data_IF_571721715782
#
_entry.id   IF_571721715782
#
_cell.length_a   1.000
_cell.length_b   1.000
_cell.length_c   1.000
_cell.angle_alpha   90.00
_cell.angle_beta   90.00
_cell.angle_gamma   90.00
#
_symmetry.space_group_name_H-M   'P 1'
#
loop_
_entity.id
_entity.type
_entity.pdbx_description
1 polymer ?
#
# COMPACT_ATOMS: atom_id res chain seq x y z
N UNK A 1 -14.34 -2.66 -55.22
CA UNK A 1 -14.98 -3.72 -54.19
C UNK A 1 -14.83 -4.76 -53.13
N UNK A 2 -15.23 -4.92 -52.07
CA UNK A 2 -14.47 -5.95 -51.22
C UNK A 2 -15.06 -7.66 -51.58
N UNK A 3 -14.47 -8.53 -51.32
CA UNK A 3 -15.11 -9.70 -51.60
C UNK A 3 -14.66 -10.31 -50.51
N UNK A 4 -15.50 -11.02 -49.82
CA UNK A 4 -15.35 -12.14 -48.67
C UNK A 4 -15.69 -13.34 -49.44
N UNK A 5 -14.56 -14.22 -49.43
CA UNK A 5 -14.73 -15.78 -49.32
C UNK A 5 -14.66 -16.23 -47.88
N UNK A 6 -15.63 -17.14 -48.16
CA UNK A 6 -16.09 -17.96 -46.80
C UNK A 6 -15.82 -19.81 -47.49
N UNK A 7 -14.92 -20.44 -46.72
CA UNK A 7 -14.63 -21.53 -46.85
C UNK A 7 -15.42 -22.55 -45.83
N UNK A 8 -16.24 -23.63 -46.23
CA UNK A 8 -16.95 -24.05 -45.09
C UNK A 8 -17.16 -25.75 -45.92
N UNK A 9 -17.20 -26.87 -45.28
CA UNK A 9 -16.80 -28.19 -45.63
C UNK A 9 -16.11 -28.23 -46.85
N UNK A 10 -16.38 -28.89 -47.99
CA UNK A 10 -16.41 -28.79 -49.27
C UNK A 10 -17.05 -27.57 -50.46
N UNK A 11 -17.17 -26.51 -49.86
CA UNK A 11 -17.71 -25.57 -50.76
C UNK A 11 -16.73 -23.92 -50.26
N UNK A 12 -17.27 -23.03 -51.72
CA UNK A 12 -16.03 -21.66 -51.44
C UNK A 12 -17.16 -20.82 -51.86
N UNK A 13 -17.66 -20.07 -50.63
CA UNK A 13 -18.84 -18.72 -51.46
C UNK A 13 -18.34 -17.94 -51.15
N UNK A 14 -18.14 -16.88 -52.55
CA UNK A 14 -17.58 -15.46 -52.74
C UNK A 14 -18.51 -15.04 -52.83
N UNK A 15 -18.77 -14.27 -52.07
CA UNK A 15 -19.96 -13.13 -51.91
C UNK A 15 -19.24 -11.45 -52.01
N UNK A 16 -19.52 -10.68 -53.28
CA UNK A 16 -19.32 -9.80 -53.83
C UNK A 16 -20.39 -8.43 -53.12
N UNK A 17 -19.57 -7.42 -52.71
CA UNK A 17 -19.90 -6.34 -51.94
C UNK A 17 -20.53 -5.20 -53.01
N UNK A 18 -21.29 -5.21 -52.91
CA UNK A 18 -22.10 -3.83 -53.65
C UNK A 18 -23.04 -2.93 -53.21
N UNK A 19 -22.48 -1.78 -52.40
CA UNK A 19 -23.04 -0.73 -51.62
C UNK A 19 -23.57 -1.60 -50.06
N UNK A 20 -24.88 -1.43 -50.24
CA UNK A 20 -25.42 -2.17 -48.80
C UNK A 20 -25.84 -3.86 -49.03
N UNK A 21 -25.87 -4.41 -50.41
CA UNK A 21 -26.29 -5.27 -50.76
C UNK A 21 -24.63 -6.36 -50.65
N UNK A 22 -24.88 -7.49 -50.58
CA UNK A 22 -24.10 -8.78 -50.73
C UNK A 22 -24.93 -9.41 -51.79
N UNK A 23 -24.20 -9.51 -52.18
CA UNK A 23 -23.91 -10.46 -53.71
C UNK A 23 -23.35 -11.95 -53.91
N UNK A 24 -24.16 -12.81 -53.81
CA UNK A 24 -23.30 -14.47 -54.38
C UNK A 24 -23.58 -14.57 -55.39
N UNK A 25 -23.21 -15.12 -56.40
CA UNK A 25 -23.39 -16.13 -57.84
C UNK A 25 -23.14 -17.07 -57.17
N UNK A 26 -23.54 -18.40 -57.63
CA UNK A 26 -23.90 -19.67 -57.91
C UNK A 26 -24.06 -20.20 -59.09
N UNK A 27 -23.59 -20.84 -59.67
CA UNK A 27 -23.50 -21.97 -60.97
C UNK A 27 -25.16 -22.86 -60.72
N UNK A 28 -25.46 -23.13 -61.74
CA UNK A 28 -26.98 -24.21 -61.48
C UNK A 28 -26.31 -25.46 -61.28
N UNK A 29 -25.83 -25.81 -61.94
CA UNK A 29 -24.77 -26.93 -61.49
C UNK A 29 -24.14 -27.17 -60.41
N UNK A 30 -24.09 -26.42 -59.59
CA UNK A 30 -23.75 -26.28 -58.42
C UNK A 30 -25.19 -26.58 -56.92
N UNK A 31 -26.17 -26.27 -57.71
CA UNK A 31 -27.75 -26.56 -57.19
C UNK A 31 -27.85 -27.29 -57.50
N UNK A 32 -29.21 -27.97 -56.75
CA UNK A 32 -30.30 -28.51 -57.21
C UNK A 32 -31.64 -28.61 -57.38
N UNK A 33 -31.84 -26.94 -57.70
CA UNK A 33 -33.01 -26.14 -58.46
C UNK A 33 -33.68 -26.97 -59.28
N UNK A 34 -35.12 -27.15 -59.54
CA UNK A 34 -35.86 -27.82 -60.42
C UNK A 34 -36.97 -26.63 -60.96
N UNK A 35 -37.12 -26.03 -59.56
CA UNK A 35 -38.12 -24.97 -60.05
C UNK A 35 -38.04 -23.35 -59.28
N UNK A 36 -37.78 -22.35 -59.47
CA UNK A 36 -37.56 -21.37 -59.42
C UNK A 36 -38.70 -20.81 -58.08
N UNK A 37 -39.75 -21.31 -58.13
CA UNK A 37 -40.37 -21.62 -56.84
C UNK A 37 -40.14 -22.21 -55.85
N UNK A 38 -39.43 -23.24 -55.71
CA UNK A 38 -38.68 -23.47 -54.91
C UNK A 38 -37.16 -22.38 -53.87
N UNK A 39 -37.35 -21.51 -54.45
CA UNK A 39 -36.23 -20.38 -54.40
C UNK A 39 -37.27 -19.21 -53.77
N UNK A 40 -38.14 -19.05 -53.93
CA UNK A 40 -39.17 -17.96 -52.81
C UNK A 40 -39.20 -18.48 -51.68
N UNK A 41 -38.77 -19.60 -50.96
CA UNK A 41 -38.46 -19.52 -49.40
C UNK A 41 -37.42 -18.90 -49.48
N UNK A 42 -36.23 -18.74 -50.35
CA UNK A 42 -35.51 -17.46 -49.73
C UNK A 42 -36.10 -15.91 -50.08
N UNK A 43 -36.85 -16.18 -50.47
CA UNK A 43 -37.66 -14.45 -50.22
C UNK A 43 -38.51 -14.47 -48.77
N UNK A 44 -38.60 -15.19 -47.85
CA UNK A 44 -39.35 -15.28 -46.88
C UNK A 44 -38.66 -14.19 -45.98
N UNK A 45 -39.28 -13.34 -45.48
CA UNK A 45 -39.01 -12.62 -44.22
C UNK A 45 -39.16 -13.18 -42.78
N UNK A 46 -37.80 -13.47 -42.61
CA UNK A 46 -37.87 -13.85 -41.11
C UNK A 46 -37.11 -13.10 -39.90
N UNK A 47 -37.33 -13.09 -38.64
CA UNK A 47 -36.27 -12.55 -38.01
C UNK A 47 -34.69 -12.99 -37.90
N UNK A 48 -34.62 -14.74 -38.25
CA UNK A 48 -33.58 -14.94 -38.40
C UNK A 48 -32.60 -15.08 -39.44
N UNK A 49 -32.99 -14.15 -40.14
CA UNK A 49 -32.25 -14.23 -41.60
C UNK A 49 -32.55 -12.95 -42.01
N UNK A 50 -31.17 -12.61 -43.28
CA UNK A 50 -31.51 -11.16 -43.92
C UNK A 50 -32.57 -11.13 -45.19
N UNK A 51 -33.22 -10.21 -45.24
CA UNK A 51 -34.13 -9.94 -46.48
C UNK A 51 -33.26 -10.12 -47.69
N UNK A 52 -33.81 -11.33 -48.34
CA UNK A 52 -32.86 -11.91 -49.66
C UNK A 52 -33.93 -11.08 -51.19
N UNK A 53 -33.04 -10.73 -52.42
CA UNK A 53 -33.71 -11.43 -53.15
C UNK A 53 -33.00 -12.10 -54.08
N UNK A 54 -33.70 -12.95 -55.18
CA UNK A 54 -33.06 -13.99 -55.77
C UNK A 54 -33.20 -13.48 -57.57
N UNK A 55 -32.30 -13.57 -58.02
CA UNK A 55 -32.49 -13.49 -59.73
C UNK A 55 -31.76 -15.11 -60.01
N UNK A 56 -32.66 -15.09 -61.69
CA UNK A 56 -32.42 -16.47 -62.02
C UNK A 56 -31.76 -15.54 -63.63
N UNK A 57 -30.35 -15.78 -63.64
CA UNK A 57 -29.40 -15.99 -64.67
C UNK A 57 -29.26 -17.09 -65.67
N UNK A 58 -29.36 -17.31 -66.89
CA UNK A 58 -29.45 -18.74 -67.33
C UNK A 58 -28.50 -19.68 -67.11
N UNK A 59 -27.11 -19.29 -66.93
CA UNK A 59 -26.48 -20.47 -65.93
C UNK A 59 -26.29 -20.34 -64.59
N UNK A 60 -26.40 -18.94 -64.20
CA UNK A 60 -26.19 -18.51 -62.81
C UNK A 60 -27.53 -18.07 -61.60
N UNK A 61 -27.45 -18.62 -60.69
CA UNK A 61 -28.49 -17.78 -60.00
C UNK A 61 -27.49 -17.08 -58.81
N UNK A 62 -28.11 -16.13 -58.65
CA UNK A 62 -27.67 -14.31 -57.67
C UNK A 62 -28.86 -14.04 -56.60
N UNK A 63 -28.15 -14.56 -55.98
CA UNK A 63 -28.83 -14.02 -54.41
C UNK A 63 -28.44 -12.87 -53.73
N UNK A 64 -28.96 -11.76 -54.04
CA UNK A 64 -28.87 -10.41 -52.94
C UNK A 64 -29.03 -9.98 -51.48
N UNK A 65 -28.25 -9.72 -50.82
CA UNK A 65 -28.75 -9.93 -48.95
C UNK A 65 -28.66 -7.91 -48.98
N UNK A 66 -29.83 -7.65 -48.37
CA UNK A 66 -29.47 -6.15 -47.92
C UNK A 66 -29.39 -6.24 -46.74
N UNK A 67 -28.29 -5.86 -46.13
CA UNK A 67 -27.90 -5.32 -45.02
C UNK A 67 -28.22 -4.16 -44.52
N UNK A 68 -28.80 -3.78 -43.28
CA UNK A 68 -28.90 -2.35 -42.17
C UNK A 68 -27.54 -1.71 -42.25
N UNK A 69 -27.28 -0.53 -42.77
CA UNK A 69 -26.20 0.36 -41.96
C UNK A 69 -25.79 0.13 -40.93
N UNK A 70 -26.88 0.00 -40.16
CA UNK A 70 -26.56 -0.30 -38.60
C UNK A 70 -26.10 -1.52 -37.84
N UNK A 71 -26.28 -2.69 -38.58
CA UNK A 71 -25.65 -3.85 -38.32
C UNK A 71 -24.34 -4.01 -37.90
N UNK A 72 -23.97 -4.34 -36.59
CA UNK A 72 -22.31 -4.88 -36.05
C UNK A 72 -22.31 -5.90 -37.04
N UNK A 73 -20.68 -6.03 -37.06
CA UNK A 73 -20.32 -7.00 -38.04
C UNK A 73 -19.85 -7.78 -36.83
N UNK A 74 -18.90 -9.16 -36.85
CA UNK A 74 -18.21 -9.98 -36.01
C UNK A 74 -17.07 -9.41 -35.81
N UNK A 75 -16.22 -8.49 -36.33
CA UNK A 75 -15.00 -7.46 -35.97
C UNK A 75 -15.57 -6.38 -35.02
N UNK A 76 -16.79 -5.88 -34.68
CA UNK A 76 -16.95 -4.55 -33.88
C UNK A 76 -17.54 -5.49 -32.71
N UNK A 77 -18.47 -6.67 -32.54
CA UNK A 77 -18.98 -7.32 -32.00
C UNK A 77 -17.16 -8.32 -31.22
N UNK A 78 -16.50 -7.93 -31.28
CA UNK A 78 -15.72 -8.75 -30.65
C UNK A 78 -14.67 -7.93 -29.72
N UNK A 79 -14.74 -6.82 -29.92
CA UNK A 79 -14.06 -5.50 -29.21
C UNK A 79 -15.31 -5.49 -28.27
N UNK A 80 -16.68 -6.31 -27.68
CA UNK A 80 -17.17 -5.65 -26.61
C UNK A 80 -16.85 -6.21 -25.44
N UNK A 81 -17.96 -6.09 -23.99
CA UNK A 81 -17.23 -6.43 -22.87
C UNK A 81 -18.00 -8.36 -23.05
N UNK A 82 -17.31 -8.57 -21.81
CA UNK A 82 -17.03 -10.27 -21.76
C UNK A 82 -18.79 -10.49 -21.10
N UNK A 83 -19.73 -10.04 -20.65
CA UNK A 83 -20.90 -9.79 -20.23
C UNK A 83 -21.50 -9.78 -22.22
N UNK A 84 -21.17 -8.77 -22.87
CA UNK A 84 -22.45 -8.33 -23.82
C UNK A 84 -21.64 -10.09 -24.66
N UNK A 85 -20.67 -10.37 -25.18
CA UNK A 85 -20.24 -11.45 -25.72
C UNK A 85 -20.78 -12.70 -25.47
N UNK A 86 -20.80 -13.08 -23.88
CA UNK A 86 -21.87 -14.42 -23.21
C UNK A 86 -23.42 -13.91 -23.80
N UNK A 87 -23.80 -13.01 -24.20
CA UNK A 87 -25.33 -12.07 -24.57
C UNK A 87 -25.36 -12.62 -25.67
N UNK A 88 -24.43 -12.21 -26.55
CA UNK A 88 -24.42 -12.16 -27.98
C UNK A 88 -24.77 -13.83 -27.99
N UNK A 89 -23.75 -14.89 -27.88
CA UNK A 89 -23.66 -16.26 -27.54
C UNK A 89 -24.96 -17.11 -26.99
N UNK A 90 -25.34 -16.50 -25.89
CA UNK A 90 -26.34 -17.14 -25.64
C UNK A 90 -27.61 -16.81 -26.74
N UNK A 91 -27.46 -15.69 -27.39
CA UNK A 91 -28.91 -14.95 -28.32
C UNK A 91 -28.33 -16.34 -29.81
N UNK A 92 -27.32 -16.39 -29.83
CA UNK A 92 -27.64 -17.59 -31.24
C UNK A 92 -27.94 -18.81 -30.99
N UNK A 93 -28.09 -19.16 -29.92
CA UNK A 93 -28.84 -20.34 -29.55
C UNK A 93 -29.97 -20.96 -30.10
N UNK A 94 -30.89 -19.60 -30.54
CA UNK A 94 -32.06 -19.16 -31.26
C UNK A 94 -32.19 -20.10 -32.42
N UNK A 95 -31.37 -20.55 -33.28
CA UNK A 95 -30.72 -21.54 -34.39
C UNK A 95 -31.43 -22.52 -34.62
N UNK A 96 -30.78 -22.73 -33.12
CA UNK A 96 -31.11 -24.54 -33.18
C UNK A 96 -32.62 -24.57 -33.49
N UNK A 97 -33.94 -23.86 -33.71
CA UNK A 97 -35.06 -23.74 -34.06
C UNK A 97 -35.13 -23.98 -35.66
N UNK A 98 -34.34 -23.56 -36.34
CA UNK A 98 -34.07 -23.74 -37.45
C UNK A 98 -33.71 -25.30 -38.11
N UNK A 99 -33.24 -26.05 -37.44
CA UNK A 99 -32.47 -27.61 -37.59
C UNK A 99 -33.82 -28.47 -37.90
N UNK A 100 -34.94 -28.13 -38.02
CA UNK A 100 -36.24 -28.73 -37.76
C UNK A 100 -36.86 -28.17 -38.83
N UNK A 101 -36.34 -27.21 -39.54
CA UNK A 101 -37.40 -26.56 -41.05
C UNK A 101 -36.75 -27.17 -42.35
N UNK A 102 -37.32 -26.90 -43.39
CA UNK A 102 -36.45 -26.93 -44.77
C UNK A 102 -35.27 -26.11 -44.66
N UNK A 103 -35.30 -25.25 -44.09
CA UNK A 103 -33.84 -23.92 -44.17
C UNK A 103 -32.53 -24.99 -43.43
N UNK A 104 -31.41 -24.83 -44.04
CA UNK A 104 -30.21 -25.20 -44.20
C UNK A 104 -29.24 -23.67 -43.81
N UNK A 105 -28.04 -23.58 -42.97
CA UNK A 105 -27.56 -22.65 -42.62
C UNK A 105 -25.88 -22.82 -43.01
N UNK A 106 -25.26 -22.20 -42.15
CA UNK A 106 -23.85 -22.50 -41.77
C UNK A 106 -24.00 -21.49 -40.61
N UNK A 107 -22.80 -21.84 -39.87
CA UNK A 107 -22.45 -20.85 -38.09
C UNK A 107 -20.80 -20.36 -38.83
N UNK A 108 -21.27 -19.40 -39.16
CA UNK A 108 -19.44 -18.75 -39.76
C UNK A 108 -19.45 -17.33 -39.37
N UNK A 109 -18.52 -16.19 -38.91
CA UNK A 109 -18.37 -15.30 -38.53
C UNK A 109 -18.70 -14.35 -39.32
N UNK A 110 -18.38 -14.21 -40.42
CA UNK A 110 -18.68 -13.49 -41.71
C UNK A 110 -20.02 -13.91 -42.15
N UNK A 111 -20.91 -14.84 -41.92
CA UNK A 111 -22.15 -15.09 -42.41
C UNK A 111 -23.08 -14.50 -40.86
N UNK A 112 -22.38 -14.11 -40.35
CA UNK A 112 -23.27 -13.14 -38.81
C UNK A 112 -23.60 -11.86 -39.03
N UNK A 113 -24.59 -11.25 -38.94
CA UNK A 113 -24.83 -9.72 -38.67
C UNK A 113 -25.47 -9.77 -37.13
N UNK A 114 -25.30 -8.59 -36.19
CA UNK A 114 -26.22 -8.34 -35.31
C UNK A 114 -26.57 -6.80 -35.22
N UNK A 115 -28.14 -7.14 -35.12
CA UNK A 115 -28.52 -5.42 -34.28
C UNK A 115 -28.06 -5.08 -32.65
N UNK A 116 -28.26 -3.82 -32.43
CA UNK A 116 -28.21 -3.36 -31.43
C UNK A 116 -28.24 -4.30 -30.26
N UNK A 117 -29.55 -4.51 -30.20
CA UNK A 117 -29.85 -5.71 -28.74
C UNK A 117 -28.93 -6.88 -29.00
N UNK A 118 -27.66 -6.67 -29.87
CA UNK A 118 -27.20 -8.21 -29.83
C UNK A 118 -27.92 -9.52 -30.34
N UNK A 119 -28.82 -9.39 -31.04
CA UNK A 119 -29.46 -10.14 -31.98
C UNK A 119 -28.92 -10.33 -32.88
N UNK A 120 -29.14 -11.92 -33.90
CA UNK A 120 -27.81 -12.14 -34.25
C UNK A 120 -29.18 -12.63 -35.77
N UNK A 121 -28.80 -12.38 -37.03
CA UNK A 121 -29.27 -13.04 -38.04
C UNK A 121 -28.07 -12.90 -39.25
N UNK A 122 -28.61 -14.14 -39.91
CA UNK A 122 -27.78 -14.67 -40.77
C UNK A 122 -28.09 -14.43 -42.24
N UNK A 123 -26.80 -13.80 -42.84
CA UNK A 123 -26.94 -13.43 -44.24
C UNK A 123 -27.14 -14.21 -44.99
N UNK A 124 -26.17 -15.03 -44.99
CA UNK A 124 -26.65 -16.33 -46.15
C UNK A 124 -27.81 -18.38 -45.94
N UNK A 125 -28.07 -18.23 -46.58
CA UNK A 125 -29.33 -19.08 -46.00
C UNK A 125 -29.48 -20.57 -47.34
N UNK A 126 -29.50 -21.51 -46.91
CA UNK A 126 -29.72 -23.05 -48.02
C UNK A 126 -31.15 -23.28 -48.03
N UNK A 127 -31.12 -24.11 -48.84
CA UNK A 127 -32.51 -25.09 -48.56
C UNK A 127 -32.01 -26.56 -48.81
N UNK A 128 -32.56 -27.45 -48.04
CA UNK A 128 -32.28 -28.81 -47.93
C UNK A 128 -32.95 -29.58 -49.05
N UNK A 129 -31.81 -30.41 -49.43
CA UNK A 129 -31.89 -30.80 -50.51
C UNK A 129 -31.44 -29.87 -51.96
N UNK A 130 -31.37 -28.81 -52.06
CA UNK A 130 -32.06 -28.24 -53.34
C UNK A 130 -30.87 -26.77 -53.14
N UNK A 131 -30.37 -25.92 -52.50
CA UNK A 131 -28.99 -25.01 -52.46
C UNK A 131 -28.44 -25.23 -51.38
N UNK A 132 -27.23 -25.08 -51.37
CA UNK A 132 -26.09 -25.78 -50.38
C UNK A 132 -26.26 -24.87 -49.21
N UNK A 133 -25.88 -24.98 -48.09
CA UNK A 133 -25.32 -26.60 -47.88
C UNK A 133 -26.43 -27.44 -47.20
N UNK A 134 -26.09 -28.84 -48.26
CA UNK A 134 -27.81 -29.70 -48.01
C UNK A 134 -28.28 -29.93 -47.22
N UNK A 135 -27.48 -30.24 -46.10
CA UNK A 135 -27.78 -30.60 -45.05
C UNK A 135 -27.36 -30.04 -43.68
N UNK A 136 -28.02 -29.57 -42.64
CA UNK A 136 -27.00 -29.28 -41.73
C UNK A 136 -27.84 -30.42 -40.02
N UNK A 137 -26.79 -31.01 -39.54
CA UNK A 137 -26.76 -31.92 -38.62
C UNK A 137 -26.97 -31.50 -37.35
N UNK A 138 -27.20 -31.81 -35.78
CA UNK A 138 -26.90 -31.29 -34.67
C UNK A 138 -25.33 -31.38 -34.26
N UNK A 139 -25.07 -32.53 -34.58
CA UNK A 139 -23.44 -32.48 -34.29
C UNK A 139 -22.52 -31.32 -34.53
N UNK A 140 -22.42 -31.22 -35.98
CA UNK A 140 -22.26 -30.14 -36.67
C UNK A 140 -22.53 -28.77 -36.25
N UNK A 141 -23.89 -28.33 -35.74
CA UNK A 141 -23.81 -27.52 -35.64
C UNK A 141 -23.19 -27.05 -34.20
N UNK A 142 -23.58 -27.98 -33.23
CA UNK A 142 -22.28 -27.69 -31.99
C UNK A 142 -21.14 -27.27 -32.03
N UNK A 143 -20.49 -28.17 -32.94
CA UNK A 143 -19.15 -27.67 -33.60
C UNK A 143 -18.88 -26.28 -34.32
N UNK A 144 -19.69 -25.96 -34.92
CA UNK A 144 -19.56 -24.91 -35.25
C UNK A 144 -19.79 -23.79 -34.35
N UNK A 145 -20.74 -24.02 -33.27
CA UNK A 145 -21.39 -23.51 -32.45
C UNK A 145 -20.12 -23.04 -31.10
N UNK A 146 -19.06 -24.22 -30.59
CA UNK A 146 -18.03 -24.52 -29.78
C UNK A 146 -17.01 -23.29 -30.88
N UNK A 147 -16.42 -23.73 -32.13
CA UNK A 147 -15.58 -22.71 -32.41
C UNK A 147 -15.73 -21.44 -32.53
N UNK A 148 -17.63 -20.83 -32.69
CA UNK A 148 -17.64 -19.54 -32.76
C UNK A 148 -17.42 -19.22 -31.31
N UNK A 149 -17.59 -19.50 -30.08
CA UNK A 149 -17.32 -19.38 -28.56
C UNK A 149 -16.04 -19.14 -28.83
N UNK A 150 -14.82 -20.00 -29.04
CA UNK A 150 -13.57 -19.70 -28.69
C UNK A 150 -13.00 -19.03 -29.70
N UNK A 151 -13.85 -18.78 -31.09
CA UNK A 151 -13.35 -17.75 -31.73
C UNK A 151 -13.46 -16.90 -30.94
N UNK A 152 -14.46 -16.38 -30.41
CA UNK A 152 -15.35 -14.95 -29.83
C UNK A 152 -13.93 -14.45 -28.73
N UNK A 153 -13.90 -15.52 -27.70
CA UNK A 153 -12.73 -15.05 -26.49
C UNK A 153 -11.32 -15.47 -26.49
N UNK A 154 -10.86 -16.24 -27.56
CA UNK A 154 -9.43 -16.14 -27.61
C UNK A 154 -8.69 -15.39 -28.51
N UNK A 155 -7.86 -14.79 -29.12
CA UNK A 155 -7.10 -13.69 -30.32
C UNK A 155 -6.05 -14.70 -30.75
N UNK A 156 -5.77 -15.84 -30.39
CA UNK A 156 -5.00 -16.94 -30.88
C UNK A 156 -5.38 -17.75 -32.41
N UNK A 157 -6.36 -18.12 -32.30
CA UNK A 157 -7.24 -19.24 -33.08
C UNK A 157 -8.57 -18.35 -34.51
N UNK A 158 -8.32 -18.80 -35.09
CA UNK A 158 -9.71 -18.47 -36.01
C UNK A 158 -10.53 -19.27 -36.03
N UNK A 159 -11.53 -18.81 -36.80
CA UNK A 159 -12.73 -20.44 -36.40
C UNK A 159 -12.09 -21.08 -37.41
N UNK A 160 -11.84 -21.08 -38.38
CA UNK A 160 -11.43 -21.87 -39.45
C UNK A 160 -10.17 -23.24 -38.91
N UNK A 161 -9.48 -22.43 -38.30
CA UNK A 161 -8.32 -23.36 -37.57
C UNK A 161 -8.90 -24.21 -36.63
N UNK A 162 -10.19 -24.14 -35.86
CA UNK A 162 -10.92 -24.28 -34.95
C UNK A 162 -11.76 -25.47 -35.60
N UNK A 163 -12.20 -25.47 -36.39
CA UNK A 163 -13.21 -25.77 -36.85
C UNK A 163 -12.37 -27.17 -38.06
N UNK A 164 -11.40 -27.38 -38.71
CA UNK A 164 -10.34 -27.73 -39.18
C UNK A 164 -9.83 -28.57 -38.29
N UNK A 165 -10.18 -28.68 -36.72
CA UNK A 165 -9.45 -29.58 -35.65
C UNK A 165 -8.86 -28.94 -35.08
N UNK A 166 -8.46 -27.50 -34.83
CA UNK A 166 -7.51 -27.25 -33.45
C UNK A 166 -8.49 -26.96 -32.09
N UNK A 167 -9.73 -27.09 -32.37
CA UNK A 167 -10.64 -27.35 -30.91
C UNK A 167 -10.01 -27.99 -29.87
N UNK A 168 -9.44 -29.34 -29.74
CA UNK A 168 -8.59 -29.78 -28.33
C UNK A 168 -6.91 -29.14 -28.25
N UNK A 169 -6.70 -27.95 -29.04
CA UNK A 169 -6.17 -27.39 -28.85
C UNK A 169 -5.88 -25.85 -27.75
N UNK A 170 -7.36 -25.77 -28.12
CA UNK A 170 -8.11 -24.54 -27.15
C UNK A 170 -8.21 -24.37 -25.77
N UNK A 171 -7.19 -24.84 -24.95
CA UNK A 171 -7.41 -25.09 -23.29
C UNK A 171 -6.61 -23.58 -22.74
N UNK A 172 -6.39 -22.53 -23.39
CA UNK A 172 -6.06 -21.76 -22.94
C UNK A 172 -6.94 -21.10 -21.37
N UNK A 173 -8.15 -20.98 -21.10
CA UNK A 173 -8.91 -20.95 -20.15
C UNK A 173 -9.91 -22.06 -19.71
N UNK A 174 -9.92 -22.34 -18.35
CA UNK A 174 -10.95 -23.23 -17.67
C UNK A 174 -12.54 -23.00 -19.03
N UNK A 175 -12.40 -21.74 -19.57
CA UNK A 175 -13.74 -21.87 -20.18
C UNK A 175 -13.86 -22.43 -21.37
N UNK A 176 -12.71 -21.96 -22.10
CA UNK A 176 -12.49 -22.44 -23.49
C UNK A 176 -12.32 -24.33 -23.15
N UNK A 177 -12.06 -24.62 -22.24
CA UNK A 177 -11.55 -26.36 -22.18
C UNK A 177 -12.88 -26.61 -21.55
N UNK A 178 -14.24 -26.08 -20.99
CA UNK A 178 -14.85 -26.36 -20.55
C UNK A 178 -16.32 -26.63 -21.58
N UNK A 179 -16.68 -25.70 -22.75
CA UNK A 179 -16.96 -25.22 -23.97
C UNK A 179 -16.08 -26.61 -24.98
N UNK A 180 -15.36 -26.83 -24.74
CA UNK A 180 -14.82 -27.92 -25.27
C UNK A 180 -15.11 -29.52 -25.17
N UNK A 181 -15.43 -29.57 -23.70
CA UNK A 181 -15.57 -30.73 -23.13
C UNK A 181 -17.13 -30.72 -22.63
N UNK A 182 -18.10 -29.60 -23.43
CA UNK A 182 -19.50 -29.80 -23.31
C UNK A 182 -20.02 -30.93 -24.32
N UNK A 183 -20.18 -32.17 -24.35
CA UNK A 183 -20.96 -33.00 -24.97
C UNK A 183 -22.38 -32.44 -25.55
N UNK A 184 -23.01 -31.87 -24.59
CA UNK A 184 -24.69 -31.76 -25.21
C UNK A 184 -24.92 -30.37 -24.90
N UNK A 185 -25.42 -30.02 -26.28
CA UNK A 185 -25.53 -28.37 -26.51
C UNK A 185 -26.90 -27.64 -25.39
N UNK A 186 -28.08 -28.31 -25.11
CA UNK A 186 -28.10 -28.02 -23.13
C UNK A 186 -27.14 -27.68 -22.60
N UNK A 187 -26.45 -28.44 -22.30
CA UNK A 187 -24.97 -28.36 -21.24
C UNK A 187 -24.20 -27.11 -21.55
N UNK A 188 -24.50 -27.03 -22.93
CA UNK A 188 -23.26 -25.42 -23.39
C UNK A 188 -24.19 -24.09 -23.61
N UNK A 189 -25.61 -24.58 -22.98
CA UNK A 189 -26.04 -22.98 -23.32
C UNK A 189 -26.13 -23.21 -21.15
N UNK A 190 -26.24 -24.30 -20.71
CA UNK A 190 -26.36 -23.48 -19.15
C UNK A 190 -25.10 -23.01 -18.59
N UNK A 191 -23.86 -23.40 -19.22
CA UNK A 191 -22.40 -23.22 -18.78
C UNK A 191 -22.25 -21.36 -19.16
N UNK A 192 -22.61 -21.30 -20.84
CA UNK A 192 -23.02 -19.70 -21.14
C UNK A 192 -24.13 -19.04 -20.05
N UNK A 193 -24.89 -19.36 -19.94
CA UNK A 193 -26.05 -18.58 -18.83
C UNK A 193 -25.48 -18.26 -17.66
N UNK A 194 -25.18 -19.74 -16.85
CA UNK A 194 -24.21 -19.21 -15.17
C UNK A 194 -22.89 -18.63 -15.08
N UNK A 195 -22.01 -18.71 -16.88
CA UNK A 195 -20.90 -17.72 -17.40
C UNK A 195 -21.37 -16.08 -16.82
N UNK A 196 -22.39 -15.59 -17.90
CA UNK A 196 -23.14 -14.38 -17.87
C UNK A 196 -23.93 -13.71 -16.63
N UNK A 197 -24.49 -14.83 -16.17
CA UNK A 197 -24.76 -14.15 -14.82
C UNK A 197 -23.69 -13.81 -13.49
N UNK A 198 -22.86 -14.90 -13.73
CA UNK A 198 -21.80 -14.43 -13.09
C UNK A 198 -21.16 -12.94 -13.02
N UNK A 199 -20.32 -13.16 -14.11
CA UNK A 199 -19.83 -11.62 -15.10
C UNK A 199 -20.51 -10.63 -14.69
N UNK A 200 -22.21 -10.52 -14.91
CA UNK A 200 -23.12 -9.67 -14.59
C UNK A 200 -22.94 -9.25 -13.09
N UNK A 201 -23.13 -10.29 -12.54
CA UNK A 201 -22.75 -9.53 -10.87
C UNK A 201 -22.06 -9.42 -10.68
N UNK A 202 -20.42 -9.76 -10.75
CA UNK A 202 -19.03 -9.41 -10.31
C UNK A 202 -19.07 -7.78 -10.69
N UNK A 203 -19.60 -7.31 -12.24
CA UNK A 203 -19.71 -5.63 -13.03
C UNK A 203 -20.63 -5.20 -12.01
N UNK A 204 -21.91 -5.61 -11.89
CA UNK A 204 -23.09 -4.95 -10.83
C UNK A 204 -22.30 -4.28 -9.54
N UNK A 205 -21.27 -5.59 -8.65
CA UNK A 205 -20.30 -5.24 -7.95
C UNK A 205 -19.32 -4.24 -7.71
N UNK A 206 -18.85 -4.64 -8.74
CA UNK A 206 -17.28 -4.27 -8.82
C UNK A 206 -16.74 -3.13 -9.67
N UNK A 207 -17.93 -2.36 -10.66
CA UNK A 207 -17.93 -1.30 -11.22
C UNK A 207 -18.71 -0.28 -11.51
N UNK A 208 -18.97 0.52 -11.24
CA UNK A 208 -20.15 1.83 -11.73
C UNK A 208 -19.31 2.80 -12.56
N UNK A 209 -20.40 3.39 -13.42
CA UNK A 209 -19.83 4.46 -13.97
C UNK A 209 -19.72 6.12 -13.82
N UNK A 210 -18.58 5.84 -13.58
CA UNK A 210 -18.24 7.22 -13.12
C UNK A 210 -17.70 8.57 -14.09
N UNK A 211 -17.76 9.51 -14.40
CA UNK A 211 -17.72 10.58 -15.28
C UNK A 211 -16.14 10.73 -14.99
N UNK A 212 -15.20 10.00 -16.32
CA UNK A 212 -14.19 10.46 -16.24
C UNK A 212 -13.33 11.68 -16.21
N UNK A 213 -13.71 12.80 -16.27
CA UNK A 213 -13.12 14.13 -16.33
C UNK A 213 -13.35 14.24 -14.50
N UNK A 214 -14.74 13.84 -13.79
CA UNK A 214 -14.56 14.50 -12.44
C UNK A 214 -13.43 12.96 -11.96
N UNK A 215 -12.91 11.85 -12.33
CA UNK A 215 -12.42 11.25 -11.68
C UNK A 215 -11.05 11.15 -11.72
N UNK A 216 -10.78 12.07 -12.67
CA UNK A 216 -9.56 12.41 -12.83
C UNK A 216 -8.76 13.58 -12.35
N UNK A 217 -9.74 14.20 -12.07
CA UNK A 217 -9.51 15.85 -11.20
C UNK A 217 -9.59 14.73 -9.79
N UNK A 218 -10.24 14.52 -9.14
CA UNK A 218 -10.28 14.16 -7.77
C UNK A 218 -8.91 13.00 -7.47
N UNK A 219 -8.53 12.54 -8.57
CA UNK A 219 -7.25 11.54 -8.69
C UNK A 219 -5.94 12.44 -8.12
N UNK A 220 -6.05 13.61 -9.27
CA UNK A 220 -5.18 14.52 -8.86
C UNK A 220 -5.23 15.44 -7.77
N UNK A 221 -6.05 16.14 -7.20
CA UNK A 221 -6.46 16.13 -5.73
C UNK A 221 -6.12 15.41 -4.49
N UNK A 222 -6.22 14.24 -4.62
CA UNK A 222 -5.22 13.28 -3.79
C UNK A 222 -3.98 13.28 -3.60
N UNK A 223 -3.45 13.34 -4.89
CA UNK A 223 -2.08 13.40 -4.58
C UNK A 223 -1.67 14.57 -4.15
N UNK A 224 -2.10 15.69 -4.68
CA UNK A 224 -1.65 17.25 -3.87
C UNK A 224 -1.88 17.13 -2.46
N UNK A 225 -2.79 16.64 -2.11
CA UNK A 225 -3.54 16.55 -0.57
C UNK A 225 -2.47 15.91 0.29
N UNK A 226 -2.07 14.77 -0.61
CA UNK A 226 -0.89 13.69 0.52
C UNK A 226 0.42 14.49 0.15
N UNK A 227 0.74 15.12 -0.83
CA UNK A 227 2.26 15.92 -0.61
C UNK A 227 1.84 16.86 0.06
N UNK A 228 0.99 17.91 0.51
CA UNK A 228 0.60 19.27 1.18
C UNK A 228 0.33 18.47 2.59
N UNK A 229 -0.06 17.75 2.85
CA UNK A 229 0.11 16.99 4.14
C UNK A 229 1.03 16.23 4.70
N UNK A 230 1.98 15.87 3.79
CA UNK A 230 3.95 15.80 4.34
C UNK A 230 4.29 16.81 4.59
N UNK A 231 4.16 17.70 3.41
CA UNK A 231 5.03 19.62 3.77
C UNK A 231 4.72 19.66 5.28
N UNK A 232 3.38 19.58 5.85
CA UNK A 232 2.90 19.76 6.70
C UNK A 232 3.41 19.45 8.27
N UNK A 233 3.57 18.08 7.81
CA UNK A 233 3.57 16.62 9.31
C UNK A 233 4.55 17.14 9.24
N UNK A 234 5.83 17.55 8.70
CA UNK A 234 7.49 17.29 9.04
C UNK A 234 7.92 18.58 10.20
N UNK A 235 7.28 19.99 9.58
CA UNK A 235 7.54 20.81 10.74
C UNK A 235 6.96 20.99 11.90
N UNK A 236 5.40 19.96 12.03
CA UNK A 236 4.62 20.51 13.24
C UNK A 236 5.15 19.22 14.11
N UNK A 237 5.83 18.24 13.53
CA UNK A 237 6.32 16.69 14.17
C UNK A 237 7.88 17.41 14.81
N UNK A 238 8.17 18.37 13.94
CA UNK A 238 10.03 18.74 14.95
C UNK A 238 9.77 19.90 15.91
N UNK A 239 8.45 20.76 15.81
CA UNK A 239 8.17 21.77 16.59
C UNK A 239 7.70 20.72 17.97
N UNK A 240 6.64 20.28 17.74
CA UNK A 240 6.56 19.24 18.85
C UNK A 240 7.30 18.35 19.83
N UNK A 241 8.03 17.53 19.24
CA UNK A 241 8.87 16.65 19.30
C UNK A 241 10.25 16.95 19.75
N UNK A 242 10.76 18.17 19.26
CA UNK A 242 12.01 18.83 19.21
C UNK A 242 11.87 19.97 19.93
N UNK A 243 11.58 20.71 19.65
CA UNK A 243 11.55 22.32 19.90
C UNK A 243 11.05 22.73 20.69
N UNK A 244 9.66 22.17 21.28
CA UNK A 244 8.80 22.61 22.69
C UNK A 244 9.36 21.86 24.24
N UNK A 245 10.19 20.13 24.03
CA UNK A 245 10.66 19.85 24.54
C UNK A 245 12.11 20.87 25.53
N UNK A 246 12.68 20.82 24.38
CA UNK A 246 14.26 21.82 24.90
C UNK A 246 13.70 23.56 25.42
N UNK A 247 12.44 24.05 24.78
CA UNK A 247 12.34 25.40 25.48
C UNK A 247 11.62 25.32 26.62
N UNK A 248 11.04 24.27 26.97
CA UNK A 248 10.84 24.08 28.45
C UNK A 248 11.57 23.83 29.29
N UNK A 249 12.64 22.89 28.84
CA UNK A 249 13.63 22.25 29.87
C UNK A 249 14.87 24.02 30.17
N UNK A 250 14.67 24.84 29.23
CA UNK A 250 15.64 26.05 29.30
C UNK A 250 14.74 26.93 30.33
N UNK A 251 13.44 26.79 29.72
CA UNK A 251 12.32 27.66 30.65
C UNK A 251 12.72 27.37 32.56
N UNK A 252 12.39 26.23 32.52
CA UNK A 252 12.33 25.87 34.00
C UNK A 252 14.21 25.88 34.17
N UNK A 253 14.75 25.83 34.12
CA UNK A 253 16.71 25.73 34.17
C UNK A 253 16.58 27.47 34.68
N UNK A 254 15.98 28.08 33.78
CA UNK A 254 16.18 29.58 34.25
C UNK A 254 15.36 29.88 35.42
N UNK A 255 14.16 28.96 35.61
CA UNK A 255 13.57 29.20 36.87
C UNK A 255 14.23 28.68 37.75
N UNK A 256 14.78 27.40 37.67
CA UNK A 256 15.55 26.81 39.56
C UNK A 256 16.64 27.86 39.51
N UNK A 257 17.42 28.62 38.39
CA UNK A 257 18.81 29.15 38.48
C UNK A 257 18.24 30.25 39.31
N UNK A 258 16.82 31.43 39.08
CA UNK A 258 16.68 32.23 40.13
C UNK A 258 16.67 31.70 41.35
N UNK A 259 15.55 30.79 41.48
CA UNK A 259 15.74 29.76 42.69
C UNK A 259 16.84 29.45 43.35
N UNK A 260 18.23 29.77 42.70
CA UNK A 260 19.64 29.14 43.76
C UNK A 260 19.62 28.10 43.59
N UNK A 261 18.52 27.27 42.71
CA UNK A 261 18.69 25.62 42.86
C UNK A 261 19.68 25.01 41.68
N UNK A 262 21.16 25.14 41.90
CA UNK A 262 22.13 25.29 40.55
C UNK A 262 22.01 23.58 40.17
N UNK A 263 21.67 22.99 41.52
CA UNK A 263 21.61 21.11 41.24
C UNK A 263 20.61 20.89 40.42
N UNK A 264 19.50 21.52 40.68
CA UNK A 264 18.80 21.22 39.68
C UNK A 264 18.61 22.31 38.03
N UNK A 265 19.17 23.23 37.87
CA UNK A 265 19.93 23.64 36.69
C UNK A 265 20.59 22.72 35.81
N UNK A 266 21.67 21.36 36.91
CA UNK A 266 22.29 20.62 35.94
C UNK A 266 21.29 19.61 35.56
N UNK A 267 20.72 19.19 36.07
CA UNK A 267 19.48 17.71 35.79
C UNK A 267 18.94 17.89 34.51
N UNK A 268 17.84 19.53 34.57
CA UNK A 268 17.08 19.66 33.54
C UNK A 268 17.79 20.06 32.43
N UNK A 269 19.45 20.53 32.53
CA UNK A 269 19.73 20.92 30.83
C UNK A 269 21.03 19.55 30.59
N UNK A 270 21.06 18.26 31.58
CA UNK A 270 22.41 17.43 31.53
C UNK A 270 21.73 16.62 30.28
N UNK A 271 21.02 16.22 29.83
CA UNK A 271 20.04 16.03 28.07
C UNK A 271 20.49 16.36 26.75
N UNK A 272 20.85 18.29 27.38
CA UNK A 272 20.63 19.10 26.31
C UNK A 272 22.38 18.84 25.32
N UNK A 273 22.57 19.16 24.10
CA UNK A 273 23.49 19.20 23.80
C UNK A 273 24.43 20.71 23.88
N UNK A 274 25.71 21.19 24.90
CA UNK A 274 25.77 22.24 24.92
C UNK A 274 25.87 23.66 24.45
N UNK A 275 26.64 23.19 22.84
CA UNK A 275 26.68 24.23 21.90
C UNK A 275 25.64 24.98 21.15
N UNK A 276 24.58 23.74 21.54
CA UNK A 276 22.98 24.50 20.99
C UNK A 276 21.90 25.30 22.14
N UNK A 277 22.73 25.20 23.15
CA UNK A 277 22.09 26.30 24.06
C UNK A 277 22.70 27.40 23.66
N UNK A 278 21.83 28.46 24.15
CA UNK A 278 21.80 30.06 23.92
C UNK A 278 22.82 30.27 24.58
N UNK A 279 23.71 31.60 24.97
CA UNK A 279 24.03 31.88 25.86
C UNK A 279 24.15 31.94 27.35
N UNK A 280 22.02 32.52 27.47
CA UNK A 280 21.74 32.30 28.54
C UNK A 280 22.00 31.51 29.11
N UNK A 281 21.52 30.13 28.12
CA UNK A 281 21.56 28.76 28.89
C UNK A 281 23.24 28.23 29.20
N UNK A 282 24.04 28.47 28.34
CA UNK A 282 25.18 28.42 28.39
C UNK A 282 26.06 28.74 30.14
N UNK A 283 25.18 30.26 29.91
CA UNK A 283 25.94 31.55 31.49
C UNK A 283 25.13 29.98 32.74
N UNK A 284 23.98 29.89 32.86
CA UNK A 284 23.60 29.59 34.08
C UNK A 284 24.27 27.77 33.99
N UNK A 285 24.19 27.34 33.07
CA UNK A 285 24.34 26.40 33.28
C UNK A 285 26.13 26.07 33.73
N UNK A 286 27.31 26.67 32.99
CA UNK A 286 28.08 27.07 33.27
C UNK A 286 28.86 27.92 34.54
N UNK A 287 27.75 28.27 35.22
CA UNK A 287 27.95 29.05 36.42
C UNK A 287 27.12 28.18 37.76
N UNK A 288 25.94 27.29 37.46
CA UNK A 288 25.85 25.69 38.32
C UNK A 288 26.64 24.94 38.09
N UNK A 289 27.51 24.69 37.30
CA UNK A 289 29.02 23.70 37.63
C UNK A 289 29.73 23.97 38.34
N UNK A 290 30.74 25.24 38.49
CA UNK A 290 31.32 25.79 38.92
C UNK A 290 30.93 26.25 40.40
N UNK A 291 29.81 26.47 40.74
CA UNK A 291 29.41 26.79 42.40
C UNK A 291 29.02 25.23 42.73
N UNK A 292 28.92 23.95 42.58
CA UNK A 292 28.96 23.02 42.48
C UNK A 292 30.08 21.88 42.67
N UNK A 293 30.98 22.53 42.08
CA UNK A 293 32.03 21.71 42.21
C UNK A 293 32.79 21.19 43.32
N UNK A 294 34.00 20.60 43.42
CA UNK A 294 34.41 20.71 44.95
C UNK A 294 35.28 21.55 45.30
N UNK A 295 35.58 22.79 44.66
CA UNK A 295 36.50 23.56 45.01
C UNK A 295 36.44 24.67 46.34
N UNK A 296 37.45 25.24 46.53
CA UNK A 296 37.27 25.98 47.55
C UNK A 296 36.58 26.93 47.01
N UNK A 297 35.34 28.22 47.99
CA UNK A 297 35.26 29.07 47.68
C UNK A 297 35.80 30.34 46.44
N UNK A 298 36.90 30.43 47.68
CA UNK A 298 37.74 31.57 47.31
C UNK A 298 38.49 31.47 45.51
N UNK A 299 38.89 30.24 45.46
CA UNK A 299 39.16 29.94 43.85
C UNK A 299 37.57 30.20 42.70
N UNK A 300 36.51 29.90 43.62
CA UNK A 300 35.19 29.78 43.20
C UNK A 300 34.72 31.12 42.67
N UNK A 301 35.06 31.92 44.11
CA UNK A 301 34.79 33.80 43.17
C UNK A 301 35.93 34.03 41.85
N UNK A 302 36.87 33.40 42.33
CA UNK A 302 37.92 33.94 40.99
C UNK A 302 37.07 33.38 39.61
N UNK A 303 36.94 32.05 39.90
CA UNK A 303 36.59 31.82 38.55
C UNK A 303 35.16 32.47 37.93
N UNK A 304 34.21 32.37 38.71
CA UNK A 304 32.82 33.33 38.84
C UNK A 304 32.54 34.78 38.09
N UNK A 305 34.02 35.45 38.69
CA UNK A 305 34.39 36.96 37.96
C UNK A 305 34.44 36.86 36.75
N UNK A 306 35.20 35.77 36.03
CA UNK A 306 35.23 35.33 34.59
C UNK A 306 33.64 34.79 34.31
N UNK A 307 32.99 33.94 35.00
CA UNK A 307 31.70 33.55 34.47
C UNK A 307 30.55 34.66 34.38
N UNK A 308 30.07 35.12 33.03
CA UNK A 308 29.02 35.83 32.82
C UNK A 308 28.02 35.78 31.41
N UNK A 309 27.48 36.40 31.37
CA UNK A 309 26.24 36.65 30.20
C UNK A 309 27.20 36.96 28.88
N UNK A 310 28.33 37.60 29.02
CA UNK A 310 28.86 38.26 28.04
C UNK A 310 30.81 37.61 27.37
N UNK A 311 30.82 36.11 28.21
CA UNK A 311 32.13 35.57 28.51
C UNK A 311 31.97 35.09 27.25
N UNK A 312 33.39 34.37 27.04
CA UNK A 312 33.45 34.21 25.30
C UNK A 312 32.76 32.22 25.79
N UNK A 313 31.77 31.99 24.95
CA UNK A 313 31.12 30.96 24.20
C UNK A 313 31.92 29.50 25.07
N UNK A 314 33.18 30.01 24.24
CA UNK A 314 34.05 28.54 24.55
C UNK A 314 34.89 28.43 26.23
N UNK A 315 34.71 29.69 27.00
CA UNK A 315 35.20 29.19 28.17
C UNK A 315 33.65 29.08 29.18
N UNK A 316 32.54 29.40 28.43
CA UNK A 316 31.26 28.78 29.22
C UNK A 316 31.43 27.33 28.68
N UNK A 317 31.25 26.98 27.69
CA UNK A 317 31.63 25.64 27.31
C UNK A 317 32.65 24.47 27.95
N UNK A 318 33.54 25.10 28.24
CA UNK A 318 34.90 24.80 28.95
C UNK A 318 34.74 24.51 30.46
N UNK A 319 33.49 24.78 31.28
CA UNK A 319 33.16 24.53 32.45
C UNK A 319 31.71 23.72 32.80
N UNK A 320 31.17 23.49 31.64
CA UNK A 320 30.01 22.63 30.74
C UNK A 320 30.52 21.29 30.85
N UNK A 321 31.73 21.12 29.92
CA UNK A 321 32.36 19.91 29.49
C UNK A 321 33.00 19.23 30.58
N UNK A 322 33.60 20.38 31.13
CA UNK A 322 34.45 19.57 32.77
C UNK A 322 33.44 19.26 33.70
N UNK A 323 32.43 20.30 33.81
CA UNK A 323 31.21 19.58 35.03
C UNK A 323 30.27 18.47 34.69
N UNK A 324 30.73 17.83 33.71
CA UNK A 324 30.07 16.95 32.92
C UNK A 324 31.21 15.42 32.84
N UNK A 325 32.46 15.79 33.51
CA UNK A 325 33.09 14.98 32.86
C UNK A 325 33.69 14.35 32.02
N UNK A 326 33.90 15.36 31.01
CA UNK A 326 33.94 15.55 29.51
C UNK A 326 35.23 15.89 29.50
N UNK A 327 36.43 15.42 29.73
CA UNK A 327 37.62 16.12 30.12
C UNK A 327 38.37 16.60 29.15
N UNK A 328 37.64 15.57 28.15
CA UNK A 328 38.58 15.86 26.74
C UNK A 328 38.04 16.74 25.69
N UNK A 329 36.75 16.69 25.88
CA UNK A 329 36.69 18.35 25.27
C UNK A 329 36.61 19.78 26.24
N UNK A 330 37.32 19.51 27.13
CA UNK A 330 37.55 20.43 28.17
C UNK A 330 38.88 20.86 27.96
N UNK A 331 39.62 19.73 28.23
CA UNK A 331 40.91 19.90 27.45
C UNK A 331 41.19 20.60 25.98
N UNK A 332 40.88 20.34 25.49
CA UNK A 332 40.79 20.57 24.19
C UNK A 332 39.82 22.25 23.79
N UNK A 333 39.12 22.91 24.86
CA UNK A 333 38.68 23.95 24.64
C UNK A 333 39.42 24.78 25.35
N UNK A 334 40.37 24.20 26.42
CA UNK A 334 41.53 25.41 27.27
C UNK A 334 42.39 25.26 26.33
N UNK A 335 43.24 24.16 25.32
CA UNK A 335 44.15 24.47 24.55
C UNK A 335 43.97 25.64 23.53
N UNK A 336 42.16 25.53 23.14
CA UNK A 336 41.88 26.67 22.00
C UNK A 336 41.87 28.14 22.51
N UNK A 337 41.53 28.40 23.95
CA UNK A 337 41.34 29.43 25.11
C UNK A 337 43.02 30.08 24.76
N UNK A 338 44.02 28.95 24.65
CA UNK A 338 45.46 29.32 25.02
C UNK A 338 45.42 29.79 27.02
N UNK A 339 44.56 29.15 27.75
CA UNK A 339 44.63 29.57 29.19
C UNK A 339 45.31 28.46 29.64
N UNK A 340 46.56 28.69 30.40
CA UNK A 340 47.26 27.54 30.92
C UNK A 340 46.80 27.03 31.88
N UNK A 341 45.62 27.49 33.26
CA UNK A 341 45.79 27.31 34.50
C UNK A 341 44.27 26.55 34.06
N UNK A 342 43.12 26.72 32.87
CA UNK A 342 42.37 25.73 32.64
C UNK A 342 42.34 24.60 32.05
N UNK A 343 44.00 24.53 31.70
CA UNK A 343 44.18 23.40 30.83
C UNK A 343 45.13 22.36 32.01
N UNK A 344 45.75 22.84 32.49
CA UNK A 344 46.17 21.52 33.78
C UNK A 344 44.99 21.40 35.08
N UNK A 345 43.94 22.24 34.95
CA UNK A 345 42.61 22.04 35.60
C UNK A 345 42.18 20.37 35.06
N UNK A 346 42.01 20.82 34.13
CA UNK A 346 41.71 19.90 33.10
C UNK A 346 42.45 18.63 32.84
N UNK A 347 43.83 18.64 33.13
CA UNK A 347 44.70 17.59 32.98
C UNK A 347 44.46 17.00 34.41
N UNK A 348 44.48 17.68 36.24
CA UNK A 348 44.36 16.90 37.12
C UNK A 348 42.69 16.05 36.80
N UNK A 349 41.68 16.89 36.95
CA UNK A 349 40.32 16.33 36.67
C UNK A 349 40.20 15.08 35.78
N UNK A 350 41.46 14.93 34.70
CA UNK A 350 41.47 13.49 34.25
C UNK A 350 42.55 12.51 35.46
N UNK A 351 43.33 13.03 36.04
CA UNK A 351 43.85 12.21 37.06
C UNK A 351 43.17 11.49 37.75
N UNK A 352 42.55 12.89 38.54
CA UNK A 352 40.88 11.89 39.65
C UNK A 352 39.48 11.15 38.87
N UNK A 353 39.83 11.24 37.47
CA UNK A 353 38.60 9.99 37.12
C UNK A 353 39.57 8.93 36.81
N UNK A 354 40.97 8.83 36.37
CA UNK A 354 41.74 7.56 36.08
C UNK A 354 41.55 6.95 37.33
N UNK A 355 41.67 7.72 38.56
CA UNK A 355 42.09 7.06 39.70
C UNK A 355 40.95 6.44 40.04
N UNK A 356 39.94 6.87 40.39
CA UNK A 356 38.56 6.19 40.38
C UNK A 356 37.89 5.71 39.71
N UNK A 357 37.85 5.28 38.40
CA UNK A 357 37.61 4.84 37.30
C UNK A 357 37.58 3.15 37.87
N UNK A 358 36.27 2.52 38.06
CA UNK A 358 36.49 1.06 38.10
C UNK A 358 36.14 -0.30 37.46
N UNK A 359 36.40 0.90 35.76
CA UNK A 359 36.26 -0.08 34.61
C UNK A 359 37.91 -0.44 34.22
N UNK A 360 38.89 0.73 34.57
CA UNK A 360 39.76 0.36 34.42
C UNK A 360 41.24 -0.42 34.79
N UNK A 361 41.90 -1.41 34.37
CA UNK A 361 42.65 -2.49 35.30
C UNK A 361 43.76 -1.51 35.81
N UNK A 362 44.51 -1.82 36.81
CA UNK A 362 45.42 -1.41 37.30
C UNK A 362 47.19 -0.88 37.08
N UNK A 363 47.20 -1.53 35.42
CA UNK A 363 47.68 -1.09 34.93
C UNK A 363 47.46 -0.08 33.87
N UNK A 364 46.60 -0.15 33.17
CA UNK A 364 45.80 0.96 32.44
C UNK A 364 45.56 2.02 33.10
N UNK A 365 45.13 2.11 34.58
CA UNK A 365 45.23 3.39 35.23
C UNK A 365 46.14 3.73 35.66
N UNK A 366 47.86 3.16 35.74
CA UNK A 366 49.04 3.81 35.91
C UNK A 366 49.16 4.49 34.94
N UNK A 367 48.92 3.87 33.92
CA UNK A 367 49.43 4.52 32.73
C UNK A 367 48.76 5.49 32.19
N UNK A 368 47.33 5.87 32.37
CA UNK A 368 46.86 6.54 31.87
C UNK A 368 47.27 8.00 32.91
N UNK A 369 47.68 7.83 34.38
CA UNK A 369 47.64 8.46 35.28
C UNK A 369 49.04 9.60 35.14
N UNK A 370 50.00 8.27 34.81
CA UNK A 370 51.08 8.84 34.77
C UNK A 370 51.18 9.49 33.37
N UNK A 371 50.76 9.38 32.26
CA UNK A 371 50.80 10.48 30.93
C UNK A 371 49.95 11.35 31.22
N UNK A 372 48.89 11.76 31.67
CA UNK A 372 48.48 12.89 32.09
C UNK A 372 48.94 14.15 33.23
N UNK A 373 50.02 12.89 34.34
CA UNK A 373 50.74 13.90 35.08
C UNK A 373 52.15 13.83 34.14
N UNK A 374 52.61 13.72 32.95
CA UNK A 374 53.71 13.96 32.23
C UNK A 374 53.03 15.48 31.60
N UNK A 375 52.14 15.30 31.27
CA UNK A 375 51.66 16.34 30.63
C UNK A 375 51.20 17.66 31.49
N UNK A 376 50.43 16.90 32.66
CA UNK A 376 50.54 18.54 33.89
C UNK A 376 51.62 18.96 34.14
N UNK A 377 52.48 18.04 34.24
CA UNK A 377 54.25 18.89 34.69
C UNK A 377 54.40 19.20 33.66
N UNK A 378 54.48 18.87 32.35
CA UNK A 378 55.16 19.86 31.04
C UNK A 378 54.87 21.47 31.20
N UNK A 379 52.99 21.32 31.17
CA UNK A 379 52.52 22.88 31.31
C UNK A 379 52.88 23.07 32.80
N UNK A 380 53.00 22.62 33.57
CA UNK A 380 53.52 23.30 34.98
C UNK A 380 54.86 24.53 34.57
N UNK A 381 55.91 23.45 34.11
CA UNK A 381 57.28 23.66 33.78
C UNK A 381 57.58 24.72 32.78
N UNK A 382 56.40 25.17 31.68
CA UNK A 382 56.52 25.53 30.69
C UNK A 382 55.90 26.85 30.84
N UNK A 383 55.17 27.27 32.15
CA UNK A 383 54.20 28.59 32.45
C UNK A 383 54.86 28.76 33.91
N UNK A 384 55.49 27.86 34.83
CA UNK A 384 55.88 28.37 35.98
C UNK A 384 55.17 28.20 37.39
N UNK A 385 54.22 27.46 36.96
CA UNK A 385 53.02 27.10 37.88
C UNK A 385 53.33 26.30 39.36
N UNK A 386 54.53 26.01 39.83
CA UNK A 386 54.46 25.05 40.72
C UNK A 386 53.68 25.65 41.83
N UNK A 387 53.74 26.40 42.30
CA UNK A 387 52.86 26.94 43.33
C UNK A 387 51.71 26.52 43.32
N UNK A 388 50.59 26.24 42.52
CA UNK A 388 49.57 25.86 41.83
C UNK A 388 49.31 24.39 42.56
N UNK A 389 50.20 23.61 42.36
CA UNK A 389 50.00 22.23 43.15
C UNK A 389 50.31 21.92 44.08
N UNK A 390 50.79 23.04 45.06
CA UNK A 390 50.75 22.56 46.20
C UNK A 390 49.75 23.29 47.20
N UNK A 391 48.87 23.75 46.55
CA UNK A 391 47.87 23.80 47.31
C UNK A 391 46.80 23.36 47.30
N UNK A 392 46.71 21.61 46.78
CA UNK A 392 45.90 20.77 46.45
C UNK A 392 45.74 19.51 46.71
N UNK A 393 47.11 19.51 47.25
CA UNK A 393 47.88 18.44 48.02
C UNK A 393 48.05 18.48 49.74
N UNK A 394 47.42 19.36 49.76
CA UNK A 394 47.37 19.12 51.71
C UNK A 394 46.73 18.25 52.26
N UNK A 395 45.26 17.67 52.06
CA UNK A 395 44.40 17.10 52.51
C UNK A 395 44.42 15.71 52.42
N UNK A 396 45.42 14.90 51.92
CA UNK A 396 45.16 13.61 51.49
C UNK A 396 46.10 12.62 52.35
N UNK A 397 46.86 12.87 53.38
CA UNK A 397 47.92 12.05 54.49
C UNK A 397 47.51 12.26 55.65
N UNK A 398 46.69 11.67 56.79
CA UNK A 398 46.90 11.25 57.49
C UNK A 398 45.30 10.33 58.34
N UNK A 399 45.74 9.31 57.90
CA UNK A 399 45.50 7.81 59.00
C UNK A 399 45.04 6.39 58.19
N UNK A 400 45.98 5.71 58.77
CA UNK A 400 45.70 4.43 57.92
C UNK A 400 46.99 3.49 58.49
N UNK A 401 46.45 3.43 60.01
CA UNK A 401 47.40 2.48 61.12
C UNK A 401 46.08 1.94 61.64
N UNK A 402 46.14 0.53 62.07
CA UNK A 402 45.36 -0.43 63.25
C UNK A 402 44.03 -0.58 62.77
N UNK A 403 43.19 -1.69 63.04
CA UNK A 403 43.90 -2.81 63.57
C UNK A 403 43.06 -3.96 62.45
N UNK A 404 43.56 -5.37 62.28
CA UNK A 404 42.92 -6.44 62.10
C UNK A 404 41.98 -7.43 62.97
N UNK A 405 40.86 -8.39 62.41
CA UNK A 405 40.35 -9.23 63.51
C UNK A 405 39.08 -8.86 63.98
N UNK A 406 37.83 -9.63 64.07
CA UNK A 406 37.30 -10.38 63.20
C UNK A 406 37.07 -12.06 64.05
N UNK A 407 35.79 -11.89 63.82
CA UNK A 407 35.15 -13.53 63.89
C UNK A 407 33.35 -13.38 63.59
N UNK A 408 32.27 -14.14 63.08
CA UNK A 408 31.21 -14.28 63.09
C UNK A 408 30.54 -15.36 63.23
N UNK A 409 29.01 -14.74 63.57
CA UNK A 409 27.63 -15.85 63.46
C UNK A 409 26.77 -14.75 63.35
N UNK A 410 25.90 -15.37 62.42
CA UNK A 410 24.30 -15.64 62.24
C UNK A 410 23.65 -16.73 63.30
N UNK A 411 21.94 -16.82 63.31
CA UNK A 411 21.22 -15.46 62.57
C UNK A 411 19.68 -15.28 64.02
N UNK A 412 19.06 -14.94 62.94
CA UNK A 412 17.75 -15.03 63.24
C UNK A 412 17.14 -14.11 65.05
N UNK A 413 16.44 -13.05 64.37
CA UNK A 413 14.83 -12.64 63.93
C UNK A 413 13.91 -12.65 64.99
N UNK A 414 13.39 -11.67 65.34
CA UNK A 414 12.29 -11.04 66.07
C UNK A 414 11.78 -11.07 67.48
N UNK A 415 10.77 -10.45 67.99
CA UNK A 415 9.85 -9.36 67.05
C UNK A 415 9.73 -8.74 68.68
N UNK A 416 8.95 -7.45 68.86
CA UNK A 416 7.72 -6.82 68.32
C UNK A 416 6.94 -5.73 68.10
N UNK A 417 6.20 -5.28 67.29
CA UNK A 417 4.97 -4.76 67.82
C UNK A 417 4.43 -3.30 68.83
N UNK A 418 4.51 -2.39 68.50
CA UNK A 418 3.84 -1.60 67.58
C UNK A 418 3.90 0.05 68.02
N UNK A 419 3.19 0.85 67.27
CA UNK A 419 1.41 1.57 67.38
C UNK A 419 1.26 2.41 66.46
N UNK A 420 0.50 3.84 66.10
CA UNK A 420 -0.10 4.35 65.83
C UNK A 420 0.43 5.91 65.76
N UNK A 421 -0.54 7.08 65.50
CA UNK A 421 -1.30 7.17 64.40
C UNK A 421 -1.27 8.09 63.27
N UNK A 422 -1.27 8.75 62.05
CA UNK A 422 -2.31 8.83 61.11
C UNK A 422 -2.09 8.82 59.77
N UNK A 423 -3.27 9.01 59.12
CA UNK A 423 -3.69 8.76 57.57
C UNK A 423 -3.11 9.76 56.65
N UNK A 424 -2.65 9.38 55.75
CA UNK A 424 -3.37 9.77 54.01
C UNK A 424 -2.76 9.17 53.09
N UNK A 425 -3.62 8.36 51.77
CA UNK A 425 -2.99 8.21 50.37
C UNK A 425 -2.47 6.83 50.32
N UNK A 426 -3.66 5.96 49.69
CA UNK A 426 -3.10 4.75 48.74
C UNK A 426 -3.20 5.66 46.92
N UNK A 427 -3.05 5.14 46.09
CA UNK A 427 -3.23 3.67 45.53
C UNK A 427 -2.70 3.40 44.43
N UNK A 428 -1.12 2.72 44.63
CA UNK A 428 -0.78 1.94 43.20
C UNK A 428 -0.51 0.68 43.25
N UNK A 429 -1.47 -0.32 42.84
CA UNK A 429 -1.76 -1.81 42.55
C UNK A 429 -2.62 -2.57 42.12
N UNK A 430 -3.01 -1.73 41.01
CA UNK A 430 -4.42 -2.38 40.45
C UNK A 430 -4.95 -2.44 38.77
N UNK A 431 -3.81 -2.22 38.44
CA UNK A 431 -3.53 -2.31 36.40
C UNK A 431 -3.51 -3.81 35.89
N UNK A 432 -4.03 -5.10 35.83
CA UNK A 432 -3.48 -5.84 35.19
C UNK A 432 -4.61 -7.08 35.39
N UNK A 433 -5.80 -6.19 35.45
CA UNK A 433 -6.82 -7.74 34.76
C UNK A 433 -8.32 -6.85 33.98
N UNK A 434 -8.35 -5.64 33.36
CA UNK A 434 -9.71 -5.41 33.01
C UNK A 434 -9.68 -5.12 31.42
N UNK A 435 -8.95 -5.66 30.37
CA UNK A 435 -8.70 -5.99 29.22
C UNK A 435 -9.80 -7.14 28.48
N UNK A 436 -10.31 -8.16 29.03
CA UNK A 436 -11.46 -9.20 28.28
C UNK A 436 -12.86 -8.53 28.56
N UNK A 437 -13.28 -7.39 29.04
CA UNK A 437 -14.51 -7.47 29.78
C UNK A 437 -15.49 -6.33 28.61
N UNK A 438 -15.05 -5.73 27.72
CA UNK A 438 -15.65 -4.79 27.45
C UNK A 438 -15.60 -5.12 26.32
N UNK A 439 -15.38 -6.13 25.07
CA UNK A 439 -15.67 -6.58 23.56
C UNK A 439 -17.45 -7.02 23.79
N UNK A 440 -17.59 -7.76 24.50
CA UNK A 440 -19.12 -8.62 24.65
C UNK A 440 -20.44 -7.52 25.01
N UNK A 441 -20.11 -6.37 25.35
CA UNK A 441 -20.84 -5.02 25.77
C UNK A 441 -21.54 -4.23 24.54
N UNK A 442 -20.74 -4.33 23.00
CA UNK A 442 -21.48 -3.83 22.34
C UNK A 442 -21.95 -4.51 21.23
N UNK A 443 -22.19 -5.67 20.99
CA UNK A 443 -23.15 -6.78 19.76
C UNK A 443 -24.48 -6.69 20.26
N UNK A 444 -24.69 -6.38 21.37
CA UNK A 444 -26.17 -6.67 21.93
C UNK A 444 -26.47 -5.44 22.03
N UNK A 445 -26.61 -4.17 21.56
CA UNK A 445 -26.80 -3.18 21.11
C UNK A 445 -27.07 -2.89 19.45
N UNK A 446 -27.23 -3.25 18.58
CA UNK A 446 -27.18 -3.55 17.17
C UNK A 446 -28.24 -4.29 17.13
N UNK A 447 -28.21 -5.40 17.45
CA UNK A 447 -30.01 -6.17 17.17
C UNK A 447 -30.97 -6.30 17.92
N UNK A 448 -30.64 -5.14 18.84
CA UNK A 448 -31.85 -4.30 19.46
C UNK A 448 -32.84 -3.13 18.45
N UNK A 449 -32.05 -3.18 17.57
CA UNK A 449 -32.77 -2.01 16.54
C UNK A 449 -33.19 -2.36 15.56
N UNK A 450 -33.19 -3.78 14.91
CA UNK A 450 -33.63 -4.25 13.65
C UNK A 450 -35.32 -4.25 13.78
N UNK A 451 -35.82 -4.91 15.42
CA UNK A 451 -37.27 -5.91 14.78
C UNK A 451 -38.13 -4.90 15.56
N UNK A 452 -37.77 -3.03 15.74
CA UNK A 452 -38.79 -1.89 15.51
C UNK A 452 -39.68 -1.36 14.21
N UNK A 453 -38.95 -1.57 13.25
CA UNK A 453 -39.47 -1.04 12.04
C UNK A 453 -40.29 -2.11 11.28
N UNK A 454 -40.29 -2.87 11.69
CA UNK A 454 -41.29 -4.55 10.86
C UNK A 454 -42.57 -4.39 11.89
N UNK A 455 -42.88 -3.60 12.32
CA UNK A 455 -44.37 -3.43 13.35
C UNK A 455 -44.69 -1.85 13.20
N UNK A 456 -44.39 -1.09 12.48
CA UNK A 456 -45.25 -0.23 12.27
C UNK A 456 -45.44 -0.11 11.13
N UNK A 457 -45.27 -0.69 10.03
CA UNK A 457 -45.19 -0.54 8.55
C UNK A 457 -46.75 -2.35 8.26
N UNK A 458 -47.32 -2.56 9.68
CA UNK A 458 -48.25 -3.74 9.21
C UNK A 458 -49.65 -2.74 10.00
N UNK A 459 -49.42 -1.57 10.33
CA UNK A 459 -50.87 -1.23 11.14
C UNK A 459 -51.89 0.01 9.56
N UNK A 460 -50.99 0.51 8.86
CA UNK A 460 -51.17 1.66 7.77
C UNK A 460 -51.66 0.93 6.33
N UNK A 461 -52.00 -0.49 6.64
CA UNK A 461 -52.53 -1.10 5.35
C UNK A 461 -53.84 -1.52 5.82
N UNK A 462 -54.69 -0.96 6.98
CA UNK A 462 -55.64 -1.39 7.20
C UNK A 462 -56.82 -0.47 7.76
N UNK A 463 -56.53 0.65 6.95
CA UNK A 463 -57.43 2.17 6.88
C UNK A 463 -57.19 2.89 5.78
N UNK A 464 -57.84 2.28 3.96
CA UNK A 464 -58.02 2.82 3.42
C UNK A 464 -58.72 2.56 2.21
#
# INVERSE_FOLDING_TARGET
MNEITINIESMTFQFFIKDDKRQLKLAKSQTRVKDIRQLALICEETDYFVPAEVADEDDIITFSFTIDHRAQKWADVSKLGRSDKLRLLCNLARFRKLLTTRMTFFLHPDNLIFDDNLIPSLVYRGIRDVVPPYEIDEEKFILQYKCLIIALFSKKYSFDELYSGSIKNATDTEFERQVGEADNFTSLIKLLEENYIKEKKETEKNMQYVPKKRFRLFKQLTFIMIALSVILAVPTVYFSFVKSPFQKHLIEAHHHFLAQDYGKVISELDGENPEKLPDSGKYILAYSYVKTESLDEAPKEAILKNVSLKSDANYLLYWIYNGRGDFDQSVDLARYIDDPVLIMYGFVKKIEKAKNDPNLSGTEREEEVQKNQEQLKTYTDKYGLETLLKLQNSDTTNNSEETNQGQAQEPNTQDVIKQEETTENKDVNAQKNNEKTNEKAKENKENGKSNKNVKENKENENKK
#
